data_IF_823389122316
#
_entry.id   IF_823389122316
#
_cell.length_a   1.000
_cell.length_b   1.000
_cell.length_c   1.000
_cell.angle_alpha   90.00
_cell.angle_beta   90.00
_cell.angle_gamma   90.00
#
_symmetry.space_group_name_H-M   'P 1'
#
loop_
_entity.id
_entity.type
_entity.pdbx_description
1 polymer ?
#
# COMPACT_ATOMS: atom_id res chain seq x y z
N UNK A 1 -1.15 11.15 14.54
CA UNK A 1 -2.05 11.07 14.25
C UNK A 1 -1.62 12.33 13.04
N UNK A 2 -0.93 11.88 11.54
CA UNK A 2 -0.52 12.90 10.83
C UNK A 2 -1.53 13.77 10.42
N UNK A 3 -1.56 14.70 10.23
CA UNK A 3 -2.58 15.80 9.54
C UNK A 3 -2.55 15.07 7.95
N UNK A 4 -3.87 14.72 7.60
CA UNK A 4 -4.29 14.01 6.65
C UNK A 4 -4.84 15.64 5.56
N UNK A 5 -3.27 15.62 4.45
CA UNK A 5 -4.24 17.08 3.82
C UNK A 5 -4.91 15.98 2.00
N UNK A 6 -6.12 16.08 2.51
CA UNK A 6 -6.75 15.75 1.13
C UNK A 6 -6.44 16.62 0.18
N UNK A 7 -6.34 16.62 -1.37
CA UNK A 7 -6.20 17.38 -1.94
C UNK A 7 -6.86 16.38 -3.01
N UNK A 8 -7.48 17.03 -4.24
CA UNK A 8 -8.14 16.64 -5.03
C UNK A 8 -7.57 16.57 -6.23
N UNK A 9 -7.46 15.38 -7.00
CA UNK A 9 -6.63 15.15 -7.90
C UNK A 9 -7.26 14.34 -9.55
N UNK A 10 -6.84 14.92 -10.65
CA UNK A 10 -7.36 14.58 -11.41
C UNK A 10 -6.58 13.76 -12.34
N UNK A 11 -6.85 12.20 -12.61
CA UNK A 11 -6.29 11.43 -13.02
C UNK A 11 -6.97 10.53 -14.16
N UNK A 12 -6.44 9.82 -15.27
CA UNK A 12 -6.94 9.06 -16.06
C UNK A 12 -6.43 7.63 -15.54
N UNK A 13 -7.07 6.72 -14.79
CA UNK A 13 -6.79 5.32 -15.16
C UNK A 13 -7.90 4.22 -15.70
N UNK A 14 -7.31 3.03 -15.70
CA UNK A 14 -7.72 2.17 -16.17
C UNK A 14 -8.80 1.48 -14.96
N UNK A 15 -10.16 1.59 -15.12
CA UNK A 15 -10.99 0.99 -14.50
C UNK A 15 -11.29 -0.34 -13.84
N UNK A 16 -10.54 -1.43 -14.66
CA UNK A 16 -10.37 -2.42 -14.51
C UNK A 16 -9.63 -2.87 -13.70
N UNK A 17 -8.59 -1.57 -13.03
CA UNK A 17 -7.64 -1.96 -11.89
C UNK A 17 -8.40 -1.33 -10.92
N UNK A 18 -8.73 -0.54 -10.66
CA UNK A 18 -9.41 -0.06 -9.88
C UNK A 18 -10.62 -0.74 -9.28
N UNK A 19 -11.68 -1.78 -9.94
CA UNK A 19 -12.50 -2.51 -9.48
C UNK A 19 -11.91 -3.75 -9.06
N UNK A 20 -10.54 -4.54 -9.85
CA UNK A 20 -10.09 -5.32 -8.87
C UNK A 20 -9.01 -4.74 -7.57
N UNK A 21 -8.94 -3.55 -7.54
CA UNK A 21 -8.00 -3.05 -6.35
C UNK A 21 -9.36 -2.98 -5.21
N UNK A 22 -10.77 -2.42 -4.91
CA UNK A 22 -12.14 -2.92 -4.62
C UNK A 22 -12.11 -3.67 -4.06
N UNK A 23 -12.07 -5.09 -4.94
CA UNK A 23 -12.42 -6.23 -4.46
C UNK A 23 -11.47 -6.54 -3.90
N UNK A 24 -9.89 -6.96 -3.83
CA UNK A 24 -8.60 -7.46 -3.07
C UNK A 24 -9.12 -6.71 -1.74
N UNK A 25 -9.24 -5.19 -1.87
CA UNK A 25 -9.36 -4.51 -0.87
C UNK A 25 -10.35 -4.67 0.25
N UNK A 26 -11.44 -4.96 -0.48
CA UNK A 26 -12.67 -5.35 0.16
C UNK A 26 -13.47 -3.79 0.60
N UNK A 27 -12.97 -2.62 -0.19
CA UNK A 27 -13.33 -2.07 -0.08
C UNK A 27 -14.47 -0.93 -0.95
N UNK A 28 -15.29 0.13 -0.58
CA UNK A 28 -16.56 0.76 -0.92
C UNK A 28 -16.32 1.45 -2.63
N UNK A 29 -15.18 2.46 -2.23
CA UNK A 29 -15.00 3.49 -3.57
C UNK A 29 -13.42 3.26 -3.58
N UNK A 30 -13.15 3.95 -5.12
CA UNK A 30 -12.35 4.21 -5.64
C UNK A 30 -11.04 4.79 -4.84
N UNK A 31 -11.76 6.06 -4.27
CA UNK A 31 -10.35 6.75 -3.67
C UNK A 31 -9.81 6.07 -2.17
N UNK A 32 -10.79 5.12 -1.85
CA UNK A 32 -10.59 4.24 -0.60
C UNK A 32 -9.00 3.35 -0.92
N UNK A 33 -9.48 2.51 -1.93
CA UNK A 33 -8.84 1.57 -2.78
C UNK A 33 -7.52 2.26 -3.11
N UNK A 34 -7.51 3.84 -3.65
CA UNK A 34 -5.91 4.24 -3.77
C UNK A 34 -5.47 4.43 -2.88
N UNK A 35 -5.68 5.28 -1.70
CA UNK A 35 -5.60 5.50 -0.54
C UNK A 35 -4.60 4.15 0.18
N UNK A 36 -5.44 2.88 0.27
CA UNK A 36 -5.05 1.52 1.15
C UNK A 36 -4.16 1.27 0.18
N UNK A 37 -4.07 0.84 -1.26
CA UNK A 37 -3.03 0.68 -2.14
C UNK A 37 -1.38 1.43 -1.49
N UNK A 38 -1.79 2.78 -1.61
CA UNK A 38 -0.35 3.32 -1.54
C UNK A 38 0.46 3.17 -0.50
N UNK A 39 -0.56 3.29 0.88
CA UNK A 39 0.13 2.83 1.74
C UNK A 39 0.39 1.77 1.94
N UNK A 40 -0.23 0.60 1.95
CA UNK A 40 0.70 -0.97 1.50
C UNK A 40 1.72 -0.71 0.82
N UNK A 41 2.16 -0.36 -0.19
CA UNK A 41 3.00 -0.34 -0.75
C UNK A 41 4.37 0.45 -0.49
N UNK A 42 4.12 1.41 0.68
CA UNK A 42 4.85 2.37 1.61
C UNK A 42 5.66 1.56 2.16
N UNK A 43 4.47 0.88 2.70
CA UNK A 43 4.78 -0.05 4.11
C UNK A 43 5.39 -1.21 3.86
N UNK A 44 4.97 -2.21 2.62
CA UNK A 44 5.75 -2.84 2.16
C UNK A 44 7.52 -2.72 2.19
N UNK A 45 8.07 -1.81 1.58
CA UNK A 45 9.66 -0.94 0.71
C UNK A 45 9.70 -1.02 2.03
N UNK A 46 8.95 -0.15 3.25
CA UNK A 46 10.16 0.55 4.52
C UNK A 46 10.30 -1.19 5.12
N UNK A 47 9.33 -2.21 5.37
CA UNK A 47 9.68 -3.29 5.85
C UNK A 47 10.65 -4.05 5.76
N UNK A 48 10.63 -4.05 3.78
CA UNK A 48 12.09 -4.70 3.18
C UNK A 48 13.04 -3.80 3.37
N UNK A 49 13.17 -2.33 3.55
CA UNK A 49 14.70 -1.98 3.69
C UNK A 49 15.18 -2.29 5.26
N UNK A 50 13.60 -2.44 6.30
CA UNK A 50 14.16 -2.76 7.39
C UNK A 50 14.86 -4.10 7.70
N UNK A 51 14.22 -4.81 6.91
CA UNK A 51 14.70 -6.40 7.25
C UNK A 51 16.20 -6.63 6.53
N UNK A 52 16.43 -5.40 4.95
CA UNK A 52 17.40 -5.63 4.51
C UNK A 52 18.77 -5.35 5.43
N UNK A 53 18.55 -4.27 6.63
CA UNK A 53 19.58 -3.46 7.80
C UNK A 53 19.45 -4.76 8.55
N UNK A 54 18.62 -5.25 8.70
CA UNK A 54 18.79 -6.67 10.44
C UNK A 54 19.16 -8.04 9.54
N UNK A 55 19.47 -7.88 8.52
CA UNK A 55 19.89 -9.49 7.77
C UNK A 55 21.33 -9.93 8.96
N UNK A 56 20.97 -10.74 9.48
CA UNK A 56 22.00 -11.28 9.95
C UNK A 56 21.99 -11.10 11.41
N UNK A 57 21.42 -10.02 11.83
CA UNK A 57 21.61 -9.81 13.36
C UNK A 57 19.90 -10.29 14.51
N UNK A 58 18.87 -10.62 13.17
CA UNK A 58 17.34 -11.27 13.59
C UNK A 58 17.42 -12.32 12.49
N UNK A 59 16.64 -13.48 13.47
CA UNK A 59 15.68 -14.19 12.85
C UNK A 59 14.80 -14.33 12.26
N UNK A 60 14.24 -12.72 11.92
CA UNK A 60 13.09 -12.12 11.37
C UNK A 60 13.12 -12.91 9.78
N UNK A 61 11.86 -13.29 9.29
CA UNK A 61 11.92 -14.22 7.97
C UNK A 61 11.05 -13.54 7.19
N UNK A 62 10.81 -13.05 6.26
CA UNK A 62 9.67 -12.35 5.22
C UNK A 62 8.54 -14.07 4.77
N UNK A 63 7.47 -14.50 5.03
CA UNK A 63 6.73 -15.57 4.84
C UNK A 63 5.64 -15.48 4.17
N UNK A 64 5.52 -13.90 3.44
CA UNK A 64 4.52 -13.94 2.33
C UNK A 64 4.84 -13.04 1.40
N UNK A 65 4.68 -13.26 0.07
CA UNK A 65 4.97 -12.59 -1.30
C UNK A 65 4.04 -11.92 -1.72
#
# INVERSE_FOLDING_TARGET
MGITMLRHKHFQLDQSKLDRAKSVLGVKTEAEAIERALTLVVDETELDKALKRTKGRTQIRKIFR
#
